data_IF_540268222238
#
_entry.id   IF_540268222238
#
_cell.length_a   1.000
_cell.length_b   1.000
_cell.length_c   1.000
_cell.angle_alpha   90.00
_cell.angle_beta   90.00
_cell.angle_gamma   90.00
#
_symmetry.space_group_name_H-M   'P 1'
#
loop_
_entity.id
_entity.type
_entity.pdbx_description
1 polymer ?
#
# COMPACT_ATOMS: atom_id res chain seq x y z
N UNK A 1 -1.36 -28.24 13.83
CA UNK A 1 -2.13 -27.44 13.16
C UNK A 1 -2.53 -26.20 14.16
N UNK A 2 -2.22 -24.75 14.22
CA UNK A 2 -2.24 -24.13 14.91
C UNK A 2 -3.08 -23.03 14.67
N UNK A 3 -4.25 -23.01 14.72
CA UNK A 3 -5.84 -21.70 14.20
C UNK A 3 -4.77 -20.70 14.26
N UNK A 4 -5.02 -19.69 13.16
CA UNK A 4 -4.60 -18.38 12.89
C UNK A 4 -6.02 -18.00 13.37
N UNK A 5 -6.16 -17.45 14.91
CA UNK A 5 -6.84 -16.23 15.33
C UNK A 5 -7.00 -15.19 14.61
N UNK A 6 -7.99 -15.35 13.34
CA UNK A 6 -8.11 -13.74 12.62
C UNK A 6 -8.10 -12.77 13.63
N UNK A 7 -6.92 -12.09 14.29
CA UNK A 7 -7.15 -11.07 15.14
C UNK A 7 -7.53 -9.95 14.67
N UNK A 8 -8.87 -9.14 14.74
CA UNK A 8 -9.07 -8.32 14.05
C UNK A 8 -8.45 -6.64 14.86
N UNK A 9 -7.82 -6.59 13.98
CA UNK A 9 -6.76 -5.63 13.94
C UNK A 9 -7.43 -4.10 14.76
N UNK A 10 -8.79 -4.34 14.42
CA UNK A 10 -9.60 -2.97 15.22
C UNK A 10 -9.35 -3.31 16.74
N UNK A 11 -9.79 -4.42 17.22
CA UNK A 11 -9.98 -4.75 18.84
C UNK A 11 -8.53 -4.74 19.75
N UNK A 12 -7.35 -4.83 19.05
CA UNK A 12 -5.78 -4.34 19.18
C UNK A 12 -5.72 -2.98 19.93
N UNK A 13 -5.91 -2.80 21.27
CA UNK A 13 -6.08 -1.54 21.80
C UNK A 13 -4.35 -1.13 22.00
N UNK A 14 -3.14 -2.22 21.64
CA UNK A 14 -1.82 -1.23 21.69
C UNK A 14 -2.06 -0.66 19.87
N UNK A 15 -1.53 0.00 19.82
CA UNK A 15 -1.47 0.87 18.85
C UNK A 15 0.06 0.05 17.93
N UNK A 16 0.67 -0.76 18.82
CA UNK A 16 2.02 -0.65 18.09
C UNK A 16 1.96 -2.25 17.80
N UNK A 17 1.49 -2.98 18.91
CA UNK A 17 1.14 -4.60 18.07
C UNK A 17 0.23 -4.41 17.08
N UNK A 18 -1.05 -3.71 16.79
CA UNK A 18 -1.41 -3.33 15.95
C UNK A 18 -0.44 -3.43 14.19
N UNK A 19 0.09 -1.93 14.90
CA UNK A 19 1.35 -1.64 13.57
C UNK A 19 1.75 -2.79 12.74
N UNK A 20 2.93 -3.55 14.27
CA UNK A 20 3.52 -4.81 13.94
C UNK A 20 2.50 -5.89 12.89
N UNK A 21 1.38 -5.71 13.40
CA UNK A 21 0.59 -7.17 12.45
C UNK A 21 0.32 -6.86 11.09
N UNK A 22 0.01 -5.45 11.13
CA UNK A 22 -0.59 -4.71 9.63
C UNK A 22 1.26 -4.89 8.81
N UNK A 23 1.57 -4.99 9.01
CA UNK A 23 3.19 -4.81 8.61
C UNK A 23 3.56 -6.20 8.17
N UNK A 24 3.41 -7.28 9.36
CA UNK A 24 3.69 -8.88 8.63
C UNK A 24 2.34 -9.25 7.75
N UNK A 25 1.14 -8.90 8.05
CA UNK A 25 0.09 -9.00 7.32
C UNK A 25 0.31 -8.70 5.70
N UNK A 26 0.79 -7.61 5.62
CA UNK A 26 1.61 -6.78 4.33
C UNK A 26 2.32 -7.53 3.43
N UNK A 27 3.34 -8.01 4.40
CA UNK A 27 4.44 -8.70 3.72
C UNK A 27 4.11 -10.66 3.42
N UNK A 28 3.68 -10.78 4.50
CA UNK A 28 2.76 -12.24 4.17
C UNK A 28 1.91 -12.21 2.99
N UNK A 29 1.25 -11.18 2.77
CA UNK A 29 0.11 -10.73 1.32
C UNK A 29 0.97 -11.19 0.13
N UNK A 30 1.95 -10.50 0.09
CA UNK A 30 3.11 -9.62 -0.81
C UNK A 30 3.72 -11.40 -1.42
N UNK A 31 4.34 -12.00 0.11
CA UNK A 31 5.12 -13.36 -0.53
C UNK A 31 3.81 -14.27 -1.22
N UNK A 32 2.30 -14.32 -0.64
CA UNK A 32 1.60 -15.05 -1.60
C UNK A 32 1.36 -14.73 -2.68
N UNK A 33 1.42 -13.34 -3.12
CA UNK A 33 1.48 -12.90 -4.85
C UNK A 33 2.55 -12.93 -5.48
N UNK A 34 3.68 -13.50 -4.77
CA UNK A 34 5.12 -13.80 -5.91
C UNK A 34 5.48 -12.58 -5.98
N UNK A 35 5.40 -11.19 -5.22
CA UNK A 35 5.86 -9.84 -4.85
C UNK A 35 7.19 -9.97 -4.40
N UNK A 36 7.54 -10.99 -3.72
CA UNK A 36 8.82 -10.67 -2.68
C UNK A 36 10.22 -10.01 -3.48
N UNK A 37 10.25 -10.27 -4.53
CA UNK A 37 11.80 -9.61 -5.51
C UNK A 37 11.32 -7.94 -5.42
N UNK A 38 10.20 -8.17 -5.99
CA UNK A 38 9.76 -6.20 -5.56
C UNK A 38 9.59 -5.39 -4.56
N UNK A 39 9.59 -6.25 -3.61
CA UNK A 39 9.19 -5.91 -2.27
C UNK A 39 10.59 -5.37 -1.47
N UNK A 40 11.73 -6.38 -1.86
CA UNK A 40 13.06 -6.54 -1.52
C UNK A 40 13.34 -5.30 -2.36
N UNK A 41 13.37 -4.98 -3.82
CA UNK A 41 13.61 -3.80 -4.57
C UNK A 41 13.42 -2.71 -3.91
N UNK A 42 12.14 -2.62 -3.57
CA UNK A 42 11.63 -1.73 -3.55
C UNK A 42 11.94 -0.81 -1.66
N UNK A 43 11.83 -1.95 -0.85
CA UNK A 43 12.39 -2.05 0.27
C UNK A 43 14.73 -1.25 0.55
N UNK A 44 14.97 -1.87 -0.66
CA UNK A 44 16.77 -1.50 -0.91
C UNK A 44 16.27 -0.03 -1.27
N UNK A 45 15.36 0.41 -2.21
CA UNK A 45 15.47 1.96 -2.47
C UNK A 45 15.25 2.98 -1.44
N UNK A 46 14.32 2.53 -0.74
CA UNK A 46 14.27 3.19 0.73
C UNK A 46 15.70 3.27 1.39
N UNK A 47 16.13 1.97 1.81
CA UNK A 47 17.43 2.22 2.39
C UNK A 47 18.76 3.20 1.75
N UNK A 48 18.83 2.68 0.39
CA UNK A 48 19.36 4.04 -0.73
C UNK A 48 18.98 5.56 -0.49
N UNK A 49 17.68 5.28 0.17
CA UNK A 49 17.76 7.15 0.07
C UNK A 49 16.83 7.56 -1.33
N UNK A 50 16.55 6.73 -2.18
CA UNK A 50 16.04 6.79 -3.76
C UNK A 50 15.02 7.03 -3.62
N UNK A 51 14.25 7.05 -2.10
CA UNK A 51 12.53 7.48 -1.90
C UNK A 51 12.51 8.38 -0.77
N UNK A 52 13.42 10.03 -1.20
CA UNK A 52 12.79 11.08 -0.03
C UNK A 52 11.51 11.14 -0.11
N UNK A 53 11.19 11.03 1.14
CA UNK A 53 9.68 11.82 1.34
C UNK A 53 8.73 10.64 2.42
N UNK A 54 9.43 9.34 1.78
CA UNK A 54 8.48 8.71 2.40
C UNK A 54 8.65 8.58 4.24
N UNK A 55 9.67 8.58 4.52
CA UNK A 55 10.34 9.03 6.03
C UNK A 55 9.45 10.24 6.56
N UNK A 56 9.84 10.98 5.76
CA UNK A 56 9.47 12.96 6.38
C UNK A 56 7.96 12.84 5.95
N UNK A 57 7.35 12.13 5.44
CA UNK A 57 5.72 12.53 5.60
C UNK A 57 5.37 11.57 6.77
N UNK A 58 5.61 10.38 7.15
CA UNK A 58 5.04 9.67 8.34
C UNK A 58 5.64 10.40 9.66
N UNK A 59 7.17 10.69 9.76
CA UNK A 59 7.00 11.82 10.86
C UNK A 59 6.48 13.34 10.96
N UNK A 60 6.02 13.39 10.13
CA UNK A 60 4.91 14.91 10.15
C UNK A 60 3.59 14.40 11.05
N UNK A 61 3.01 13.09 10.66
CA UNK A 61 2.30 12.23 10.88
C UNK A 61 1.89 12.11 12.75
N UNK A 62 3.22 12.09 13.44
CA UNK A 62 3.12 11.45 14.52
C UNK A 62 3.38 10.13 14.94
N UNK A 63 3.87 9.30 14.19
CA UNK A 63 4.46 7.93 14.00
C UNK A 63 5.56 7.86 14.89
N UNK A 64 5.27 7.51 16.00
CA UNK A 64 6.42 6.36 16.99
C UNK A 64 7.63 6.39 16.57
N UNK A 65 8.64 7.69 17.59
CA UNK A 65 9.89 6.74 17.97
C UNK A 65 10.22 5.25 18.46
N UNK A 66 10.89 4.76 17.51
CA UNK A 66 11.93 3.37 17.80
C UNK A 66 12.99 3.53 16.88
N UNK A 67 14.09 3.34 17.25
CA UNK A 67 15.15 3.17 16.87
C UNK A 67 15.46 1.64 16.92
N UNK A 68 15.91 1.17 15.67
CA UNK A 68 16.06 -0.58 14.88
C UNK A 68 17.41 -0.43 14.63
N UNK A 69 18.04 -1.02 14.18
CA UNK A 69 19.64 -1.60 13.74
C UNK A 69 20.17 -0.50 12.75
N UNK A 70 20.23 0.41 12.35
CA UNK A 70 20.75 1.45 11.79
C UNK A 70 20.38 2.95 12.38
N UNK A 71 19.37 3.07 13.29
CA UNK A 71 18.55 4.15 13.88
C UNK A 71 17.90 4.77 13.08
N UNK A 72 17.49 4.35 11.93
CA UNK A 72 16.57 5.37 10.95
C UNK A 72 15.17 4.31 10.68
N UNK A 73 14.12 5.33 11.07
CA UNK A 73 13.03 4.94 11.21
C UNK A 73 12.31 4.87 9.59
N UNK A 74 11.92 3.45 9.27
CA UNK A 74 11.63 3.11 7.53
C UNK A 74 10.26 3.05 7.61
N UNK A 75 9.46 3.82 7.42
CA UNK A 75 8.07 3.54 7.74
C UNK A 75 7.37 4.17 6.05
N UNK A 76 6.53 3.18 5.32
CA UNK A 76 5.91 4.06 4.10
C UNK A 76 4.27 3.41 4.40
N UNK A 77 3.67 4.10 3.16
CA UNK A 77 2.24 3.97 3.24
C UNK A 77 2.17 2.62 2.18
N UNK A 78 0.95 1.79 2.61
CA UNK A 78 0.41 0.66 1.63
C UNK A 78 0.52 1.36 0.02
N UNK A 79 0.34 2.17 -0.17
CA UNK A 79 0.11 2.86 -1.47
C UNK A 79 1.22 3.28 -2.53
N UNK A 80 2.25 3.95 -1.24
CA UNK A 80 3.67 4.04 -1.76
C UNK A 80 4.36 2.26 -2.92
N UNK A 81 4.12 1.26 -2.15
CA UNK A 81 4.41 0.33 -2.75
C UNK A 81 3.75 0.21 -4.00
N UNK A 82 2.92 1.14 -4.83
CA UNK A 82 2.30 0.84 -6.01
C UNK A 82 2.63 1.66 -6.37
N UNK A 83 2.60 2.00 -8.23
CA UNK A 83 2.60 2.44 -9.19
C UNK A 83 1.50 3.73 -8.60
N UNK A 84 2.18 5.28 -8.72
CA UNK A 84 1.55 6.24 -8.37
C UNK A 84 0.31 6.23 -9.44
N UNK A 85 0.06 5.57 -10.55
CA UNK A 85 -1.01 5.95 -11.67
C UNK A 85 -0.95 4.71 -11.93
N UNK A 86 -2.57 4.21 -12.58
CA UNK A 86 -3.10 2.96 -12.94
C UNK A 86 -3.46 3.51 -14.44
N UNK A 87 -3.70 2.83 -15.08
CA UNK A 87 -4.58 2.95 -16.37
C UNK A 87 -6.15 2.74 -16.24
N UNK A 88 -7.26 3.38 -16.54
CA UNK A 88 -8.75 3.79 -16.55
C UNK A 88 -9.09 2.26 -16.78
N UNK A 89 -8.62 1.15 -17.96
CA UNK A 89 -8.99 -0.26 -17.82
C UNK A 89 -8.89 -1.16 -16.97
N UNK A 90 -7.73 -0.70 -16.23
CA UNK A 90 -7.30 -1.48 -15.17
C UNK A 90 -7.69 -1.08 -13.90
N UNK A 91 -7.91 0.18 -13.59
CA UNK A 91 -9.00 0.41 -12.98
C UNK A 91 -10.36 0.18 -12.77
N UNK A 92 -11.02 0.16 -14.08
CA UNK A 92 -12.52 -0.18 -14.66
C UNK A 92 -12.42 -1.95 -13.99
N UNK A 93 -11.66 -2.89 -14.04
CA UNK A 93 -11.12 -4.14 -13.46
C UNK A 93 -11.48 -4.36 -12.23
N UNK A 94 -10.11 -3.57 -11.82
CA UNK A 94 -10.41 -3.01 -9.89
C UNK A 94 -11.46 -3.08 -9.75
N UNK A 95 -12.36 -1.84 -10.16
CA UNK A 95 -13.93 -1.30 -10.09
C UNK A 95 -14.89 -2.37 -9.96
N UNK A 96 -14.53 -3.69 -10.57
CA UNK A 96 -15.76 -4.68 -11.11
C UNK A 96 -16.45 -4.30 -12.08
N UNK A 97 -16.24 -2.97 -12.62
CA UNK A 97 -17.13 -2.43 -13.80
C UNK A 97 -16.86 -2.13 -15.35
N UNK A 98 -17.68 -2.89 -16.70
CA UNK A 98 -17.05 -2.43 -17.69
C UNK A 98 -16.12 -1.00 -18.34
N UNK A 99 -15.11 -1.81 -19.11
CA UNK A 99 -14.15 -0.65 -19.35
C UNK A 99 -15.19 0.46 -20.32
N UNK A 100 -16.03 0.07 -20.87
CA UNK A 100 -17.05 0.85 -21.41
C UNK A 100 -17.47 2.14 -20.77
N UNK A 101 -17.99 1.27 -20.07
CA UNK A 101 -18.71 2.06 -18.56
C UNK A 101 -18.32 2.93 -18.29
N UNK A 102 -17.03 2.76 -17.69
CA UNK A 102 -16.13 3.65 -16.69
C UNK A 102 -15.44 4.70 -18.18
N UNK A 103 -15.22 5.08 -19.14
CA UNK A 103 -14.99 5.73 -20.39
C UNK A 103 -16.09 6.27 -20.65
N UNK A 104 -17.46 6.07 -20.22
CA UNK A 104 -18.42 6.85 -20.55
C UNK A 104 -18.67 7.85 -19.04
N UNK A 105 -18.17 6.93 -18.34
CA UNK A 105 -18.57 8.21 -16.79
C UNK A 105 -17.58 8.91 -16.52
N UNK A 106 -15.86 8.46 -17.64
CA UNK A 106 -15.19 9.54 -17.15
C UNK A 106 -15.61 10.83 -18.01
N UNK A 107 -16.32 10.42 -19.95
CA UNK A 107 -16.64 11.79 -20.50
C UNK A 107 -17.64 12.03 -20.24
N UNK A 108 -18.54 11.99 -19.55
CA UNK A 108 -20.28 12.17 -18.91
C UNK A 108 -19.44 13.46 -17.68
N UNK A 109 -18.37 12.79 -16.80
CA UNK A 109 -17.80 13.85 -15.61
C UNK A 109 -18.30 13.19 -14.35
N UNK A 110 -18.89 12.00 -14.78
CA UNK A 110 -19.83 10.80 -13.51
C UNK A 110 -18.30 10.12 -12.94
N UNK A 111 -17.42 10.46 -13.31
CA UNK A 111 -16.01 9.38 -12.34
C UNK A 111 -16.03 9.52 -11.12
N UNK A 112 -16.40 8.46 -10.36
CA UNK A 112 -16.09 8.93 -8.77
C UNK A 112 -14.98 9.64 -7.95
N UNK A 113 -14.24 9.73 -8.80
CA UNK A 113 -12.50 10.38 -8.25
C UNK A 113 -11.74 10.78 -9.81
N UNK A 114 -10.77 12.11 -9.54
CA UNK A 114 -10.21 12.61 -10.30
C UNK A 114 -9.20 11.71 -11.16
N UNK A 115 -9.64 11.75 -13.00
CA UNK A 115 -8.95 11.18 -13.89
C UNK A 115 -8.09 12.19 -14.25
N UNK A 116 -7.22 11.66 -14.44
CA UNK A 116 -5.88 12.46 -15.54
C UNK A 116 -6.05 11.77 -17.12
N UNK A 117 -5.85 12.81 -18.37
CA UNK A 117 -5.83 12.58 -19.17
C UNK A 117 -4.04 12.55 -19.78
N UNK A 118 -3.61 11.44 -20.03
CA UNK A 118 -2.43 10.46 -20.63
C UNK A 118 -2.58 10.46 -22.04
N UNK A 119 -2.35 11.52 -23.04
CA UNK A 119 -2.21 11.48 -24.28
C UNK A 119 -3.84 10.51 -24.91
N UNK A 120 -3.62 9.40 -25.26
CA UNK A 120 -5.02 8.99 -25.53
C UNK A 120 -5.81 8.57 -24.63
N UNK A 121 -4.94 8.22 -23.70
CA UNK A 121 -5.64 7.29 -22.74
C UNK A 121 -6.18 8.29 -21.27
N UNK A 122 -6.76 7.51 -20.49
CA UNK A 122 -6.73 7.87 -19.23
C UNK A 122 -6.49 7.19 -17.84
N UNK A 123 -5.93 7.74 -16.77
CA UNK A 123 -4.79 7.40 -15.87
C UNK A 123 -6.08 7.67 -14.46
N UNK A 124 -5.58 7.10 -13.24
CA UNK A 124 -6.26 7.34 -12.34
C UNK A 124 -5.40 7.25 -11.29
N UNK A 125 -5.35 8.16 -9.91
CA UNK A 125 -4.29 7.97 -8.87
C UNK A 125 -4.87 6.09 -8.47
N UNK A 126 -3.72 5.48 -8.26
CA UNK A 126 -3.96 4.25 -7.39
C UNK A 126 -3.95 4.59 -5.89
N UNK A 127 -3.82 5.70 -5.44
CA UNK A 127 -4.33 5.88 -3.76
C UNK A 127 -5.89 6.55 -3.71
N UNK A 128 -6.05 7.18 -4.54
CA UNK A 128 -7.56 7.74 -5.05
C UNK A 128 -8.62 6.54 -5.11
N UNK A 129 -7.77 5.16 -5.88
CA UNK A 129 -8.50 3.71 -6.39
C UNK A 129 -8.87 3.39 -5.52
N UNK A 130 -8.17 3.12 -4.21
CA UNK A 130 -7.44 2.51 -3.00
C UNK A 130 -8.80 2.91 -2.04
N UNK A 131 -8.84 4.35 -2.06
CA UNK A 131 -10.03 5.01 -0.98
C UNK A 131 -10.99 4.90 -1.17
N UNK A 132 -11.17 4.72 -2.89
CA UNK A 132 -12.63 4.42 -3.48
C UNK A 132 -13.23 3.09 -2.87
N UNK A 133 -12.21 2.27 -3.16
CA UNK A 133 -12.40 0.51 -2.93
C UNK A 133 -12.23 0.22 -1.52
N UNK A 134 -12.36 1.39 -0.39
CA UNK A 134 -12.78 0.52 0.88
C UNK A 134 -10.98 0.02 1.27
N UNK A 135 -9.99 0.30 0.53
CA UNK A 135 -8.62 -0.50 0.86
C UNK A 135 -7.84 0.32 1.73
N UNK A 136 -7.62 -0.51 3.11
CA UNK A 136 -6.60 1.01 3.73
C UNK A 136 -5.48 1.08 3.65
N UNK A 137 -4.81 2.34 3.48
CA UNK A 137 -3.68 2.66 3.10
C UNK A 137 -2.79 3.09 4.41
N UNK A 138 -2.52 1.34 5.06
CA UNK A 138 -2.55 1.66 5.90
C UNK A 138 -0.27 2.20 6.02
N UNK A 139 -0.10 2.96 7.33
CA UNK A 139 1.27 2.90 7.25
C UNK A 139 1.96 1.76 8.17
N UNK A 140 2.86 1.35 7.23
CA UNK A 140 3.93 -0.45 7.67
C UNK A 140 5.36 0.12 7.50
N UNK A 141 6.11 -0.56 8.85
CA UNK A 141 7.62 -0.49 8.84
C UNK A 141 8.18 -1.72 8.05
N UNK A 142 9.16 -1.00 7.39
CA UNK A 142 9.78 -2.37 6.49
C UNK A 142 10.13 -3.33 7.28
N UNK A 143 10.83 -3.46 8.51
CA UNK A 143 11.22 -4.62 9.06
C UNK A 143 10.39 -5.60 9.37
N UNK A 144 8.73 -4.83 9.20
CA UNK A 144 7.38 -5.96 9.70
C UNK A 144 7.68 -6.54 8.37
N UNK A 145 7.06 -6.04 8.09
CA UNK A 145 6.73 -6.55 6.18
C UNK A 145 7.61 -7.73 5.81
N UNK A 146 8.95 -7.20 6.28
CA UNK A 146 10.19 -8.27 5.58
C UNK A 146 10.06 -9.57 6.95
N UNK A 147 9.27 -9.36 8.07
CA UNK A 147 9.36 -10.09 8.76
C UNK A 147 8.53 -11.00 8.33
N UNK A 148 7.30 -10.14 8.49
CA UNK A 148 6.13 -11.11 7.68
C UNK A 148 6.28 -12.11 6.47
N UNK A 149 6.79 -11.83 5.14
CA UNK A 149 7.02 -11.93 4.14
C UNK A 149 8.15 -13.46 4.54
N UNK A 150 8.83 -13.44 5.39
CA UNK A 150 10.18 -14.54 5.59
C UNK A 150 9.29 -15.34 6.44
N UNK A 151 8.26 -15.06 7.66
CA UNK A 151 7.63 -16.43 8.40
C UNK A 151 6.27 -16.72 7.39
N UNK A 152 5.74 -16.27 6.22
CA UNK A 152 4.99 -17.03 5.29
C UNK A 152 5.58 -18.08 4.26
N UNK A 153 6.32 -18.88 4.65
CA UNK A 153 7.01 -19.82 4.04
C UNK A 153 6.17 -21.13 4.61
#
# INVERSE_FOLDING_TARGET
MKASAVVNIADVRDPVIAEQIRGERFGALLRKMGYVERMTSFHQEIRDGLHPGIAQKVLKGGAVTRAWVDGVERYYYVSDFYPKFMGLRDAAKVMGVAESAAYRKVRNGDFPFPVNSSGRSYQVSVRALMHYMEIPDAIVHMDDVENGAGYAG
#
